data_IF_399016926052
#
_entry.id   IF_399016926052
#
_cell.length_a   1.000
_cell.length_b   1.000
_cell.length_c   1.000
_cell.angle_alpha   90.00
_cell.angle_beta   90.00
_cell.angle_gamma   90.00
#
_symmetry.space_group_name_H-M   'P 1'
#
loop_
_entity.id
_entity.type
_entity.pdbx_description
1 polymer ?
#
# COMPACT_ATOMS: atom_id res chain seq x y z
N UNK A 1 0.88 -27.89 4.78
CA UNK A 1 2.45 -26.57 4.01
C UNK A 1 1.47 -25.48 4.92
N UNK A 2 2.12 -24.55 6.17
CA UNK A 2 1.77 -23.20 6.59
C UNK A 2 1.37 -21.90 5.91
N UNK A 3 0.51 -21.44 5.79
CA UNK A 3 0.42 -20.67 4.65
C UNK A 3 1.28 -19.23 5.81
N UNK A 4 1.70 -18.62 4.62
CA UNK A 4 2.91 -17.76 5.09
C UNK A 4 2.22 -16.06 4.60
N UNK A 5 1.33 -15.42 5.76
CA UNK A 5 0.93 -14.00 5.44
C UNK A 5 1.87 -13.06 5.31
N UNK A 6 2.95 -12.99 6.12
CA UNK A 6 3.94 -11.55 6.41
C UNK A 6 5.42 -12.52 5.22
N UNK A 7 5.83 -11.70 4.25
CA UNK A 7 6.47 -12.30 2.92
C UNK A 7 7.50 -11.33 2.74
N UNK A 8 8.74 -11.73 3.04
CA UNK A 8 9.84 -10.95 2.65
C UNK A 8 9.61 -10.72 1.14
N UNK A 9 10.24 -9.39 0.22
CA UNK A 9 9.94 -8.66 -0.74
C UNK A 9 11.33 -7.84 -1.83
N UNK A 10 11.94 -9.26 -1.72
CA UNK A 10 13.18 -8.90 -2.81
C UNK A 10 12.38 -9.31 -4.32
N UNK A 11 11.87 -8.22 -4.74
CA UNK A 11 11.90 -8.49 -6.13
C UNK A 11 12.12 -7.67 -7.14
N UNK A 12 12.85 -7.60 -8.34
CA UNK A 12 13.45 -6.63 -8.84
C UNK A 12 12.64 -5.84 -9.97
N UNK A 13 11.33 -7.09 -10.30
CA UNK A 13 10.65 -6.59 -11.70
C UNK A 13 9.45 -6.22 -11.05
N UNK A 14 8.79 -5.70 -11.69
CA UNK A 14 7.02 -6.10 -11.71
C UNK A 14 6.33 -7.71 -11.99
N UNK A 15 7.14 -7.84 -13.12
CA UNK A 15 7.09 -9.52 -13.30
C UNK A 15 7.17 -10.39 -11.99
N UNK A 16 8.55 -10.19 -11.15
CA UNK A 16 8.97 -10.69 -10.01
C UNK A 16 7.60 -10.12 -8.80
N UNK A 17 7.03 -9.20 -8.53
CA UNK A 17 6.18 -8.46 -7.74
C UNK A 17 5.01 -9.25 -8.15
N UNK A 18 4.38 -9.51 -8.96
CA UNK A 18 3.19 -10.47 -9.45
C UNK A 18 3.50 -12.03 -9.35
N UNK A 19 4.64 -12.54 -9.40
CA UNK A 19 4.89 -14.05 -8.85
C UNK A 19 4.56 -13.93 -7.51
N UNK A 20 5.47 -12.91 -6.62
CA UNK A 20 5.16 -12.88 -5.32
C UNK A 20 3.57 -12.81 -4.64
N UNK A 21 3.09 -11.92 -5.64
CA UNK A 21 1.64 -11.43 -4.85
C UNK A 21 0.68 -12.64 -5.57
N UNK A 22 0.97 -13.57 -6.47
CA UNK A 22 0.73 -14.51 -7.22
C UNK A 22 0.22 -16.16 -6.57
N UNK A 23 1.36 -15.99 -5.26
CA UNK A 23 1.14 -16.97 -4.30
C UNK A 23 0.66 -16.92 -3.18
N UNK A 24 -0.46 -15.88 -3.05
CA UNK A 24 -1.43 -15.30 -1.79
C UNK A 24 -2.42 -16.59 -1.72
N UNK A 25 -2.59 -17.27 -0.93
CA UNK A 25 -3.43 -18.09 -0.34
C UNK A 25 -4.50 -17.57 -0.49
N UNK A 26 -5.57 -17.40 -1.01
CA UNK A 26 -7.08 -16.57 -0.81
C UNK A 26 -8.03 -17.55 -1.77
N UNK A 27 -9.24 -17.72 -0.86
CA UNK A 27 -10.29 -17.98 -1.84
C UNK A 27 -11.72 -16.71 -2.08
N UNK A 28 -10.89 -15.60 -1.39
CA UNK A 28 -11.60 -14.23 -1.53
C UNK A 28 -11.45 -13.75 -3.71
N UNK A 29 -12.26 -12.71 -3.60
CA UNK A 29 -12.27 -12.32 -5.46
C UNK A 29 -11.60 -10.94 -5.11
N UNK A 30 -11.65 -10.38 -3.68
CA UNK A 30 -10.71 -8.86 -3.38
C UNK A 30 -9.64 -9.08 -2.12
N UNK A 31 -8.93 -8.63 -2.03
CA UNK A 31 -8.52 -8.89 -0.58
C UNK A 31 -7.48 -7.71 -0.39
N UNK A 32 -7.24 -7.46 1.06
CA UNK A 32 -6.55 -6.49 1.47
C UNK A 32 -4.67 -6.54 1.61
N UNK A 33 -4.58 -6.33 0.63
CA UNK A 33 -2.34 -6.12 0.80
C UNK A 33 -1.61 -5.29 1.47
N UNK A 34 -0.78 -5.33 2.19
CA UNK A 34 -0.11 -4.27 2.89
C UNK A 34 1.35 -4.69 2.03
N UNK A 35 2.32 -3.09 1.56
CA UNK A 35 2.85 -2.96 1.16
C UNK A 35 3.61 -2.01 2.06
N UNK A 36 4.77 -2.78 2.24
CA UNK A 36 5.71 -2.42 4.22
C UNK A 36 6.76 -2.00 3.09
N UNK A 37 7.32 -0.75 3.22
CA UNK A 37 8.12 -0.24 2.44
C UNK A 37 9.29 0.59 3.79
N UNK A 38 10.97 -0.24 4.61
CA UNK A 38 11.21 0.16 5.90
C UNK A 38 12.50 -0.41 5.58
N UNK A 39 13.32 0.14 6.24
CA UNK A 39 14.50 0.12 5.62
C UNK A 39 14.94 -0.31 7.44
N UNK A 40 16.36 -1.02 7.13
CA UNK A 40 17.26 -1.15 8.79
C UNK A 40 17.94 0.16 8.74
N UNK A 41 17.90 0.17 10.31
CA UNK A 41 18.52 1.40 10.89
C UNK A 41 17.43 2.66 10.95
N UNK A 42 15.92 2.12 10.40
CA UNK A 42 15.39 3.34 11.16
C UNK A 42 14.55 2.96 12.23
N UNK A 43 14.76 3.96 13.72
CA UNK A 43 13.85 3.73 14.74
C UNK A 43 12.42 3.16 14.57
N UNK A 44 11.77 3.68 14.03
CA UNK A 44 10.27 3.18 13.95
C UNK A 44 10.50 1.62 13.30
N UNK A 45 11.15 1.02 12.47
CA UNK A 45 11.49 -0.36 11.81
C UNK A 45 11.97 -0.85 12.54
N UNK A 46 13.27 -0.53 13.12
CA UNK A 46 14.05 -1.41 14.02
C UNK A 46 13.21 -1.66 15.18
N UNK A 47 12.81 -1.10 16.25
CA UNK A 47 12.52 -1.10 17.57
C UNK A 47 10.75 -1.37 17.58
N UNK A 48 9.67 -0.91 16.33
CA UNK A 48 8.39 -1.13 16.33
C UNK A 48 7.64 -2.38 15.56
N UNK A 49 8.91 -2.67 14.71
CA UNK A 49 7.98 -3.37 13.82
C UNK A 49 8.85 -4.50 13.55
N UNK A 50 9.57 -4.61 13.52
CA UNK A 50 10.90 -5.75 12.74
C UNK A 50 10.96 -6.67 13.98
N UNK A 51 10.88 -6.51 15.32
CA UNK A 51 10.89 -7.48 16.62
C UNK A 51 9.40 -8.05 16.46
N UNK A 52 8.70 -7.45 16.03
CA UNK A 52 7.00 -7.96 15.62
C UNK A 52 6.83 -9.13 14.75
N UNK A 53 7.28 -8.97 13.63
CA UNK A 53 7.25 -9.21 12.56
C UNK A 53 6.43 -11.14 12.40
N UNK A 54 7.58 -12.16 13.62
CA UNK A 54 7.25 -13.00 13.68
C UNK A 54 5.48 -12.94 14.27
N UNK A 55 5.32 -12.45 14.86
CA UNK A 55 3.91 -12.19 15.86
C UNK A 55 2.90 -11.57 14.92
N UNK A 56 3.45 -10.76 13.83
CA UNK A 56 2.39 -10.32 12.61
C UNK A 56 2.25 -11.29 11.69
N UNK A 57 3.15 -12.08 11.43
CA UNK A 57 3.06 -13.24 10.46
C UNK A 57 1.95 -14.18 11.22
N UNK A 58 1.84 -14.43 12.25
CA UNK A 58 0.94 -15.31 13.17
C UNK A 58 -0.29 -14.88 13.15
N UNK A 59 -0.44 -13.71 13.28
CA UNK A 59 -1.67 -12.55 13.64
C UNK A 59 -2.33 -12.61 12.86
N UNK A 60 -1.82 -11.96 11.56
CA UNK A 60 -2.21 -11.60 10.17
C UNK A 60 -3.24 -13.02 9.13
N UNK A 61 -2.32 -14.51 9.51
CA UNK A 61 -3.18 -15.58 9.44
C UNK A 61 -3.59 -15.03 7.84
N UNK A 62 -4.65 -15.96 7.23
CA UNK A 62 -4.91 -16.03 5.81
C UNK A 62 -6.35 -14.22 5.62
N UNK A 63 -6.23 -13.87 6.41
CA UNK A 63 -6.39 -12.29 6.41
C UNK A 63 -6.38 -11.20 5.75
N UNK A 64 -4.56 -11.28 5.89
CA UNK A 64 -4.24 -10.28 5.22
C UNK A 64 -2.68 -10.64 4.71
N UNK A 65 -2.51 -10.54 3.58
CA UNK A 65 -0.64 -10.52 3.42
C UNK A 65 -0.08 -9.19 3.13
N UNK A 66 1.08 -9.01 3.71
CA UNK A 66 2.19 -8.32 3.85
C UNK A 66 3.62 -8.54 3.41
N UNK A 67 4.31 -7.47 2.41
CA UNK A 67 5.00 -7.67 1.40
C UNK A 67 5.92 -6.75 1.89
N UNK A 68 7.09 -7.22 2.68
CA UNK A 68 8.58 -6.32 3.14
C UNK A 68 9.89 -6.15 1.93
N UNK A 69 9.41 -5.21 1.39
CA UNK A 69 10.32 -4.86 0.27
C UNK A 69 11.95 -4.65 1.10
N UNK A 70 12.47 -5.64 0.13
CA UNK A 70 14.08 -5.70 0.63
C UNK A 70 14.29 -6.34 1.76
N UNK A 71 13.31 -7.24 2.48
CA UNK A 71 13.38 -7.90 3.44
C UNK A 71 13.68 -9.18 3.09
N UNK A 72 14.30 -10.33 3.53
CA UNK A 72 14.01 -11.93 3.48
C UNK A 72 13.81 -12.56 4.72
N UNK A 73 13.05 -13.50 4.50
CA UNK A 73 12.71 -14.50 5.76
C UNK A 73 13.65 -15.91 5.52
N UNK A 74 14.86 -16.27 6.43
CA UNK A 74 15.78 -17.17 5.92
C UNK A 74 15.55 -18.20 7.36
N UNK A 75 15.49 -19.48 6.58
CA UNK A 75 15.44 -20.73 7.49
C UNK A 75 16.63 -21.03 7.81
N UNK A 76 17.23 -20.36 8.44
CA UNK A 76 19.00 -21.15 8.69
C UNK A 76 18.53 -22.67 9.13
N UNK A 77 18.83 -23.91 8.62
CA UNK A 77 18.84 -25.40 9.31
C UNK A 77 20.26 -25.67 10.04
N UNK A 78 19.97 -25.94 10.82
CA UNK A 78 19.02 -26.46 12.13
C UNK A 78 18.95 -24.61 12.68
N UNK A 79 17.69 -24.07 12.62
CA UNK A 79 17.96 -22.85 13.60
C UNK A 79 16.59 -22.15 13.36
N UNK A 80 16.58 -20.71 13.95
CA UNK A 80 15.14 -19.66 14.28
C UNK A 80 14.85 -19.23 12.97
N UNK A 81 13.78 -19.09 12.72
CA UNK A 81 13.69 -17.86 11.20
C UNK A 81 14.48 -16.45 11.79
N UNK A 82 15.05 -15.87 10.80
CA UNK A 82 15.85 -14.74 10.70
C UNK A 82 15.80 -13.70 9.38
N UNK A 83 15.35 -12.90 9.81
CA UNK A 83 14.92 -11.26 9.23
C UNK A 83 16.05 -10.95 8.71
N UNK A 84 16.32 -10.92 7.65
CA UNK A 84 17.50 -10.28 6.71
C UNK A 84 17.48 -9.24 6.27
N UNK A 85 17.76 -8.00 5.85
CA UNK A 85 17.79 -6.90 5.19
C UNK A 85 18.81 -6.33 3.82
N UNK A 86 18.14 -6.37 2.61
CA UNK A 86 19.15 -5.89 1.80
C UNK A 86 18.97 -4.79 0.85
N UNK A 87 20.20 -3.86 1.11
CA UNK A 87 19.53 -2.50 0.58
C UNK A 87 19.10 -1.95 -1.19
N UNK A 88 20.52 -3.04 -2.07
CA UNK A 88 20.13 -3.48 -3.23
C UNK A 88 18.57 -3.61 -3.60
N UNK A 89 17.86 -4.78 -2.66
CA UNK A 89 16.80 -5.51 -3.13
C UNK A 89 15.94 -3.93 -2.52
N UNK A 90 16.14 -3.69 -1.46
CA UNK A 90 14.90 -2.52 -1.15
C UNK A 90 14.46 -1.08 -2.56
N UNK A 91 15.81 -0.94 -2.39
CA UNK A 91 15.99 -0.02 -3.58
C UNK A 91 15.37 0.02 -4.89
N UNK A 92 15.78 -1.59 -5.21
CA UNK A 92 14.84 -2.08 -6.26
C UNK A 92 13.35 -2.71 -6.00
N UNK A 93 12.38 -2.56 -5.13
CA UNK A 93 11.74 -2.79 -4.73
C UNK A 93 10.75 -1.28 -5.22
N UNK A 94 11.48 -0.28 -4.36
CA UNK A 94 10.93 0.77 -4.79
C UNK A 94 10.72 1.64 -5.81
N UNK A 95 12.17 1.06 -7.03
CA UNK A 95 11.61 1.62 -7.88
C UNK A 95 10.35 0.93 -9.11
N UNK A 96 10.46 -0.53 -8.58
CA UNK A 96 9.43 -1.11 -9.41
C UNK A 96 8.23 -1.04 -9.27
N UNK A 97 7.83 -0.29 -8.29
CA UNK A 97 7.03 0.42 -7.84
C UNK A 97 6.63 1.73 -7.86
N UNK A 98 7.35 2.88 -8.41
CA UNK A 98 7.44 4.07 -8.50
C UNK A 98 7.79 4.01 -10.34
N UNK A 99 7.75 3.28 -10.93
CA UNK A 99 7.72 2.87 -12.22
C UNK A 99 6.66 2.64 -12.43
N UNK A 100 5.56 1.72 -11.72
CA UNK A 100 4.30 1.48 -12.21
C UNK A 100 2.93 2.41 -11.67
N UNK A 101 3.79 3.17 -10.33
CA UNK A 101 2.87 4.08 -9.90
C UNK A 101 3.07 5.73 -9.66
N UNK A 102 2.25 6.62 -9.54
CA UNK A 102 3.08 8.09 -8.79
C UNK A 102 3.55 7.72 -7.84
N UNK A 103 3.64 7.06 -7.19
CA UNK A 103 4.10 6.89 -5.20
C UNK A 103 5.75 6.95 -6.01
N UNK A 104 6.03 7.80 -4.33
CA UNK A 104 7.25 8.16 -4.30
C UNK A 104 8.18 7.58 -2.50
N UNK A 105 8.99 7.36 -2.53
CA UNK A 105 9.65 6.76 -1.24
C UNK A 105 9.54 7.92 -0.54
N UNK A 106 9.05 8.03 0.86
CA UNK A 106 9.30 9.45 1.61
C UNK A 106 10.79 9.85 2.09
N UNK A 107 11.79 8.53 2.24
CA UNK A 107 12.72 8.21 3.57
C UNK A 107 12.46 7.96 3.94
N UNK A 108 11.13 7.62 4.97
CA UNK A 108 10.69 7.02 6.00
C UNK A 108 10.15 6.01 6.20
N UNK A 109 9.67 5.38 6.99
CA UNK A 109 8.56 4.13 7.04
C UNK A 109 7.12 4.20 6.46
N UNK A 110 7.11 3.35 5.33
CA UNK A 110 5.66 3.91 4.52
C UNK A 110 5.38 2.60 4.15
N UNK A 111 3.89 3.10 4.71
CA UNK A 111 2.76 1.20 4.84
C UNK A 111 1.84 1.62 3.34
N UNK A 112 1.51 0.96 1.94
CA UNK A 112 0.71 1.11 1.11
C UNK A 112 -0.18 -0.03 1.22
N UNK A 113 -1.94 0.24 1.91
CA UNK A 113 -2.97 -0.65 1.56
C UNK A 113 -2.99 -0.83 0.23
N UNK A 114 -3.47 -1.99 -0.36
CA UNK A 114 -3.59 -1.98 -1.96
C UNK A 114 -4.98 -2.64 -2.15
N UNK A 115 -5.71 -2.91 -2.95
CA UNK A 115 -6.86 -4.30 -3.00
C UNK A 115 -6.00 -5.19 -4.12
N UNK A 116 -5.54 -6.11 -3.43
CA UNK A 116 -5.12 -7.54 -4.63
C UNK A 116 -6.90 -8.47 -5.26
N UNK A 117 -7.07 -8.50 -6.56
CA UNK A 117 -8.08 -8.94 -6.99
C UNK A 117 -7.20 -10.54 -7.15
N UNK A 118 -7.92 -11.57 -7.77
CA UNK A 118 -7.82 -12.86 -7.81
C UNK A 118 -8.28 -12.71 -9.62
N UNK A 119 -7.45 -13.21 -10.23
CA UNK A 119 -7.71 -13.26 -11.61
C UNK A 119 -8.57 -14.87 -12.21
N UNK A 120 -9.19 -14.74 -13.04
CA UNK A 120 -9.70 -15.89 -13.38
C UNK A 120 -8.90 -17.27 -14.10
N UNK A 121 -7.87 -16.82 -14.20
CA UNK A 121 -6.81 -18.02 -14.55
C UNK A 121 -5.85 -18.53 -13.67
N UNK A 122 -5.72 -17.61 -12.04
CA UNK A 122 -5.21 -17.84 -11.47
C UNK A 122 -3.99 -16.94 -11.06
N UNK A 123 -3.83 -16.36 -9.83
CA UNK A 123 -3.14 -15.41 -9.63
C UNK A 123 -3.28 -13.94 -9.38
N UNK A 124 -2.75 -12.90 -8.90
CA UNK A 124 -3.82 -11.47 -8.33
C UNK A 124 -3.19 -10.93 -8.88
N UNK A 125 -4.12 -9.91 -9.46
CA UNK A 125 -3.97 -8.58 -9.65
C UNK A 125 -4.01 -7.19 -8.21
N UNK A 126 -2.71 -6.65 -8.19
CA UNK A 126 -2.87 -5.52 -7.21
C UNK A 126 -3.30 -4.35 -8.21
N UNK A 127 -4.20 -3.90 -7.50
CA UNK A 127 -4.48 -2.41 -7.87
C UNK A 127 -4.32 -0.86 -7.09
N UNK A 128 -3.02 -0.45 -8.09
CA UNK A 128 -3.28 0.56 -7.19
C UNK A 128 -3.92 1.98 -7.71
N UNK A 129 -4.78 1.79 -8.12
CA UNK A 129 -5.95 2.77 -8.26
C UNK A 129 -6.68 3.11 -7.15
N UNK A 130 -6.49 2.01 -6.12
CA UNK A 130 -6.78 2.74 -4.67
C UNK A 130 -6.22 2.09 -3.53
N UNK A 131 -5.20 3.01 -3.14
CA UNK A 131 -4.01 2.87 -2.58
C UNK A 131 -4.18 3.74 -0.51
N UNK A 132 -4.45 3.00 0.13
CA UNK A 132 -4.33 3.49 1.73
C UNK A 132 -2.82 3.94 1.73
N UNK A 133 -2.28 5.27 1.64
CA UNK A 133 -0.86 5.28 2.00
C UNK A 133 -0.72 5.54 3.10
N UNK A 134 0.24 5.49 4.18
CA UNK A 134 0.03 5.73 5.64
C UNK A 134 2.03 6.06 5.94
N UNK A 135 2.13 7.01 5.74
CA UNK A 135 3.41 7.47 6.08
C UNK A 135 3.83 7.13 7.79
N UNK A 136 4.61 6.14 8.15
CA UNK A 136 4.02 4.99 9.54
C UNK A 136 4.72 6.25 10.79
N UNK A 137 5.47 7.10 10.30
CA UNK A 137 6.95 7.84 10.76
C UNK A 137 6.25 9.27 11.25
N UNK A 138 5.62 10.03 10.02
CA UNK A 138 4.61 11.17 10.24
C UNK A 138 3.88 10.68 10.80
N UNK A 139 2.88 9.49 11.63
CA UNK A 139 1.81 9.30 11.79
C UNK A 139 1.83 9.16 13.51
N UNK A 140 3.52 8.89 13.52
CA UNK A 140 4.02 8.70 14.77
C UNK A 140 4.22 10.04 15.38
N UNK A 141 5.30 10.70 15.03
CA UNK A 141 5.08 12.02 15.50
C UNK A 141 4.66 13.03 15.62
N UNK A 142 3.12 13.03 15.12
CA UNK A 142 1.90 13.69 15.45
C UNK A 142 1.32 13.15 15.83
N UNK A 143 1.39 12.20 16.76
CA UNK A 143 0.66 11.38 17.47
C UNK A 143 -0.16 10.54 17.55
N UNK A 144 -1.16 10.42 16.42
CA UNK A 144 -1.85 10.05 15.33
C UNK A 144 -2.52 8.58 15.82
N UNK A 145 -1.08 7.81 16.19
CA UNK A 145 -0.83 6.34 16.38
C UNK A 145 -0.22 6.23 17.52
N UNK A 146 -0.43 5.32 18.43
CA UNK A 146 0.39 5.12 20.06
C UNK A 146 1.91 4.39 19.30
N UNK A 147 1.57 3.84 18.24
CA UNK A 147 2.85 2.68 18.15
C UNK A 147 2.43 1.83 16.71
N UNK A 148 3.67 1.55 15.59
CA UNK A 148 3.08 0.73 14.53
C UNK A 148 2.19 -0.19 14.71
N UNK A 149 2.64 -0.86 16.06
CA UNK A 149 1.80 -2.23 16.42
C UNK A 149 0.45 -2.25 16.98
N UNK A 150 0.31 -1.45 17.20
CA UNK A 150 -1.51 -0.93 17.77
C UNK A 150 -2.09 -0.69 16.05
N UNK A 151 -1.22 0.16 14.97
CA UNK A 151 -1.93 0.17 13.76
C UNK A 151 -2.11 -1.11 13.44
N UNK A 152 -0.64 -2.25 12.87
CA UNK A 152 -0.73 -3.21 12.35
C UNK A 152 -2.08 -4.22 13.23
N UNK A 153 -2.11 -4.08 14.77
CA UNK A 153 -3.11 -4.84 14.90
C UNK A 153 -4.86 -4.65 14.61
N UNK A 154 -5.07 -3.14 14.71
CA UNK A 154 -6.58 -2.90 13.74
C UNK A 154 -6.35 -2.93 12.74
N UNK A 155 -5.55 -3.17 11.52
CA UNK A 155 -5.95 -3.82 10.11
C UNK A 155 -5.85 -5.34 10.65
N UNK A 156 -5.29 -6.22 11.04
CA UNK A 156 -5.51 -7.44 11.27
C UNK A 156 -6.61 -7.95 11.69
N UNK A 157 -7.61 -7.12 12.90
CA UNK A 157 -8.61 -7.33 13.35
C UNK A 157 -9.74 -6.81 12.00
N UNK A 158 -9.54 -5.74 11.48
CA UNK A 158 -10.69 -5.45 10.34
C UNK A 158 -10.14 -6.58 9.38
N UNK A 159 -9.02 -6.74 8.88
CA UNK A 159 -9.20 -7.75 8.04
C UNK A 159 -9.53 -9.19 7.88
N UNK A 160 -9.59 -9.68 9.11
CA UNK A 160 -10.05 -11.04 9.63
C UNK A 160 -11.47 -11.18 10.16
N UNK A 161 -12.22 -9.80 10.15
CA UNK A 161 -13.98 -9.65 10.34
C UNK A 161 -14.89 -8.94 8.61
N UNK A 162 -14.05 -8.37 8.09
CA UNK A 162 -14.17 -7.63 6.74
C UNK A 162 -14.61 -9.01 5.93
N UNK A 163 -15.53 -9.22 5.29
CA UNK A 163 -15.71 -9.88 4.31
C UNK A 163 -16.75 -9.53 3.13
N UNK A 164 -16.97 -8.16 2.71
CA UNK A 164 -17.20 -7.51 1.95
C UNK A 164 -16.53 -7.26 0.46
N UNK A 165 -17.26 -6.12 -0.69
CA UNK A 165 -16.30 -6.43 -2.25
C UNK A 165 -15.32 -5.29 -2.13
N UNK A 166 -14.78 -4.58 -0.83
CA UNK A 166 -14.37 -2.64 -0.80
C UNK A 166 -13.58 -3.02 0.11
N UNK A 167 -12.45 -3.96 0.25
CA UNK A 167 -11.91 -3.88 1.67
C UNK A 167 -11.69 -2.23 1.99
N UNK A 168 -10.93 -1.74 1.24
CA UNK A 168 -10.11 -0.42 1.28
C UNK A 168 -11.31 0.60 1.90
N UNK A 169 -12.55 0.75 0.62
CA UNK A 169 -12.94 1.52 1.33
C UNK A 169 -13.90 1.49 2.84
N UNK A 170 -13.85 0.12 3.21
CA UNK A 170 -14.84 0.22 4.35
C UNK A 170 -13.55 0.45 5.65
N UNK A 171 -11.88 -0.06 5.04
CA UNK A 171 -11.38 0.30 6.79
C UNK A 171 -11.00 1.93 6.57
N UNK A 172 -10.99 2.07 4.91
CA UNK A 172 -10.71 4.22 5.27
C UNK A 172 -12.15 4.52 6.45
N UNK A 173 -13.42 4.17 5.99
CA UNK A 173 -14.50 4.70 6.34
C UNK A 173 -14.04 4.41 7.84
N UNK A 174 -14.30 2.89 8.10
CA UNK A 174 -13.70 2.50 9.58
C UNK A 174 -13.02 3.94 10.24
N UNK A 175 -11.15 3.70 9.72
CA UNK A 175 -10.57 4.40 10.46
C UNK A 175 -10.67 6.20 10.42
N UNK A 176 -11.89 6.64 9.33
CA UNK A 176 -12.28 8.32 9.04
C UNK A 176 -12.57 8.42 10.78
N UNK A 177 -13.26 7.29 10.99
CA UNK A 177 -14.16 7.99 12.42
C UNK A 177 -13.60 8.23 14.13
N UNK A 178 -12.13 7.93 13.61
CA UNK A 178 -11.37 7.67 14.70
C UNK A 178 -9.77 8.79 14.23
N UNK A 179 -10.08 9.95 13.37
CA UNK A 179 -9.26 10.65 13.33
C UNK A 179 -8.17 10.29 12.28
N UNK A 180 -7.99 9.33 12.40
CA UNK A 180 -6.43 8.94 11.26
C UNK A 180 -6.43 9.24 9.94
N UNK A 181 -7.51 9.30 9.50
CA UNK A 181 -7.58 9.57 8.24
C UNK A 181 -7.59 10.95 7.48
N UNK A 182 -7.96 12.05 8.57
CA UNK A 182 -8.00 13.11 8.72
C UNK A 182 -6.62 13.80 8.84
N UNK A 183 -5.49 13.25 9.55
CA UNK A 183 -4.48 13.42 9.62
C UNK A 183 -3.17 12.74 8.60
N UNK A 184 -3.90 11.70 8.45
CA UNK A 184 -3.23 11.28 6.93
C UNK A 184 -3.51 12.79 5.68
N UNK A 185 -4.25 13.00 5.67
CA UNK A 185 -4.77 13.76 4.43
C UNK A 185 -3.95 15.44 4.98
N UNK A 186 -3.74 16.00 5.94
CA UNK A 186 -3.20 17.20 6.21
C UNK A 186 -1.93 16.65 6.50
N UNK A 187 -1.76 15.92 6.50
CA UNK A 187 0.01 15.68 6.29
C UNK A 187 0.77 15.33 4.53
N UNK A 188 -0.61 14.90 4.01
CA UNK A 188 -0.46 14.99 2.50
C UNK A 188 -0.65 16.58 1.70
N UNK A 189 -1.73 17.19 2.39
CA UNK A 189 -2.22 18.55 1.66
C UNK A 189 -0.81 19.20 2.13
N UNK A 190 -0.24 18.99 3.07
CA UNK A 190 1.43 20.02 3.86
C UNK A 190 2.32 20.02 1.75
N UNK A 191 1.65 19.00 0.90
CA UNK A 191 2.84 19.06 -0.12
C UNK A 191 2.02 18.73 -1.36
N UNK A 192 0.49 19.61 -0.95
CA UNK A 192 0.46 19.69 -2.51
C UNK A 192 -0.19 21.46 -2.53
N UNK A 193 0.04 21.84 -3.93
CA UNK A 193 -0.78 23.29 -4.39
C UNK A 193 -1.73 23.71 -3.69
N UNK A 194 -2.07 24.66 -3.09
CA UNK A 194 -2.71 25.93 -2.60
C UNK A 194 -4.27 25.21 -3.29
N UNK A 195 -4.58 25.23 -4.32
CA UNK A 195 -5.69 24.94 -5.32
C UNK A 195 -6.30 23.59 -4.88
N UNK A 196 -5.73 22.70 -4.40
CA UNK A 196 -6.42 21.00 -3.90
C UNK A 196 -7.12 21.51 -2.76
N UNK A 197 -6.89 22.13 -1.61
CA UNK A 197 -7.06 22.12 -0.28
C UNK A 197 -8.33 22.92 -0.14
N UNK A 198 -9.00 23.26 -1.24
CA UNK A 198 -10.50 23.60 -0.57
C UNK A 198 -11.80 22.93 -0.86
N UNK A 199 -11.64 21.58 -1.18
CA UNK A 199 -12.43 20.66 -1.46
C UNK A 199 -12.30 19.75 -0.27
N UNK A 200 -13.30 20.21 0.69
CA UNK A 200 -13.10 19.09 1.84
C UNK A 200 -14.32 17.56 1.22
N UNK A 201 -14.74 17.54 1.06
CA UNK A 201 -15.56 16.42 0.50
C UNK A 201 -14.97 15.32 -0.43
N UNK A 202 -13.52 16.03 -1.11
CA UNK A 202 -12.92 15.26 -1.81
C UNK A 202 -11.95 14.63 -1.41
N UNK A 203 -11.67 14.68 0.42
CA UNK A 203 -10.72 14.79 1.02
C UNK A 203 -11.02 13.08 1.59
N UNK A 204 -12.07 12.52 1.76
CA UNK A 204 -12.34 11.57 1.80
C UNK A 204 -12.21 10.34 0.69
N UNK A 205 -12.03 10.48 -0.39
CA UNK A 205 -11.13 10.12 -1.72
C UNK A 205 -9.81 10.18 -1.87
N UNK A 206 -8.94 11.34 -0.61
CA UNK A 206 -7.72 11.05 -0.61
C UNK A 206 -6.92 10.30 0.00
N UNK A 207 -7.31 9.80 0.75
CA UNK A 207 -6.77 8.61 1.69
C UNK A 207 -6.84 7.34 0.87
N UNK A 208 -7.70 6.77 0.52
CA UNK A 208 -7.44 6.23 -1.01
C UNK A 208 -7.26 6.60 -2.51
N UNK A 209 -6.00 6.70 -2.50
CA UNK A 209 -5.48 7.62 -3.77
C UNK A 209 -4.87 6.32 -4.80
N UNK A 210 -5.83 6.93 -6.36
CA UNK A 210 -4.99 6.28 -7.57
C UNK A 210 -3.88 6.89 -7.38
N UNK A 211 -3.11 5.91 -7.40
CA UNK A 211 -1.16 6.18 -7.70
C UNK A 211 -1.48 5.45 -9.00
N UNK A 212 -2.17 5.09 -9.79
CA UNK A 212 -1.60 4.44 -10.86
C UNK A 212 -0.96 5.23 -11.53
N UNK A 213 -0.26 4.92 -13.05
CA UNK A 213 0.19 5.95 -14.04
C UNK A 213 -1.18 5.51 -14.75
N UNK A 214 -1.56 6.62 -15.23
CA UNK A 214 -2.63 6.97 -16.22
C UNK A 214 -1.87 6.68 -17.78
N UNK A 215 -2.32 5.65 -18.55
CA UNK A 215 -1.82 5.29 -19.90
C UNK A 215 -2.13 6.83 -20.50
N UNK A 216 -1.40 6.73 -21.25
CA UNK A 216 -1.67 8.41 -22.47
C UNK A 216 -2.63 7.58 -23.48
N UNK A 217 -3.70 7.29 -23.14
CA UNK A 217 -4.71 6.47 -24.40
C UNK A 217 -5.88 7.24 -23.80
N UNK A 218 -6.33 8.48 -23.99
CA UNK A 218 -7.64 9.15 -24.29
C UNK A 218 -7.95 10.60 -23.94
N UNK A 219 -6.50 10.97 -23.73
CA UNK A 219 -6.33 12.69 -23.71
C UNK A 219 -6.18 13.27 -25.36
N UNK A 220 -6.15 12.30 -25.50
CA UNK A 220 -6.34 12.64 -27.94
C UNK A 220 -7.52 12.61 -28.38
N UNK A 221 -8.37 12.46 -28.18
CA UNK A 221 -9.80 12.53 -28.38
C UNK A 221 -10.70 13.47 -28.19
N UNK A 222 -10.71 14.41 -27.46
CA UNK A 222 -11.78 15.54 -27.67
C UNK A 222 -10.64 17.64 -27.56
N UNK A 223 -10.61 17.12 -29.19
CA UNK A 223 -10.31 18.62 -29.63
C UNK A 223 -10.28 18.52 -31.44
N UNK A 224 -11.66 17.92 -31.91
CA UNK A 224 -11.86 18.63 -33.01
C UNK A 224 -13.36 19.29 -32.74
N UNK A 225 -13.22 20.26 -32.13
CA UNK A 225 -14.33 21.29 -32.68
C UNK A 225 -14.05 21.66 -34.02
N UNK A 226 -14.89 21.18 -34.87
CA UNK A 226 -15.05 22.31 -36.46
C UNK A 226 -15.66 23.28 -36.15
N UNK A 227 -14.85 24.24 -36.16
CA UNK A 227 -14.78 25.69 -36.85
C UNK A 227 -15.61 26.18 -38.26
N UNK A 228 -16.98 26.43 -37.59
CA UNK A 228 -17.99 26.75 -38.99
C UNK A 228 -17.69 28.21 -38.98
N UNK A 229 -16.84 28.69 -39.86
CA UNK A 229 -16.31 30.69 -40.05
C UNK A 229 -18.11 31.06 -40.62
N UNK A 230 -17.95 31.87 -40.09
CA UNK A 230 -19.30 33.40 -40.28
C UNK A 230 -19.73 33.40 -41.44
N UNK A 231 -20.94 33.07 -41.98
CA UNK A 231 -21.29 33.72 -43.45
C UNK A 231 -20.90 35.09 -43.81
N UNK A 232 -20.06 35.24 -44.81
CA UNK A 232 -20.18 36.23 -45.54
C UNK A 232 -21.54 36.89 -46.48
N UNK A 233 -21.51 38.35 -46.06
CA UNK A 233 -22.67 39.29 -46.45
C UNK A 233 -22.07 39.24 -48.25
#
# INVERSE_FOLDING_TARGET
>A
MREIAVQGGQFYSYSDFKTLTGTMPSEASSEMLGILLMRKGQEIADKGIVPSLSYFDARSGEHIHFILAGWRRDQIAPGPLVWSYDDSAFVRACQVISEQTTWLYSGGVDLLLVTANRRPNGGFIVDFKNVIYLPLHTLKERKLIESPEVLFERIFRFAQHYKGPNPLAAFSAQEARVSLVQAVIESVLGWLPREAKENFDYAKNFVVRDVSKSSPSNAALVQQVSWAGPPFV
#
